data_IF_293640986570
#
_entry.id   IF_293640986570
#
_cell.length_a   1.000
_cell.length_b   1.000
_cell.length_c   1.000
_cell.angle_alpha   90.00
_cell.angle_beta   90.00
_cell.angle_gamma   90.00
#
_symmetry.space_group_name_H-M   'P 1'
#
loop_
_entity.id
_entity.type
_entity.pdbx_description
1 polymer ?
#
# COMPACT_ATOMS: atom_id res chain seq x y z
N UNK A 1 -1.23 7.62 35.85
CA UNK A 1 -1.39 6.01 35.48
C UNK A 1 -0.20 5.62 36.00
N UNK A 2 -0.04 5.17 36.53
CA UNK A 2 1.17 3.62 36.16
C UNK A 2 1.38 3.71 34.89
N UNK A 3 2.88 3.92 34.48
CA UNK A 3 3.49 2.85 33.39
C UNK A 3 3.20 1.45 33.29
N UNK A 4 2.22 0.65 32.26
CA UNK A 4 2.47 -0.19 32.30
C UNK A 4 4.27 -0.91 32.35
N UNK A 5 4.46 -1.59 33.58
CA UNK A 5 5.48 -2.77 33.92
C UNK A 5 5.85 -3.55 33.45
N UNK A 6 6.57 -2.93 32.15
CA UNK A 6 7.19 -3.78 31.03
C UNK A 6 6.61 -4.09 29.89
N UNK A 7 7.23 -3.63 28.73
CA UNK A 7 6.05 -3.64 27.35
C UNK A 7 4.98 -2.70 26.88
N UNK A 8 4.70 -3.37 26.10
CA UNK A 8 3.37 -2.56 25.33
C UNK A 8 2.77 -3.28 25.47
N UNK A 9 1.65 -3.27 26.48
CA UNK A 9 0.28 -4.10 26.54
C UNK A 9 -0.78 -4.07 25.76
N UNK A 10 -1.63 -4.92 25.18
CA UNK A 10 -2.57 -4.68 24.20
C UNK A 10 -3.60 -3.77 24.96
N UNK A 11 -4.09 -3.73 26.69
CA UNK A 11 -4.85 -3.31 26.91
C UNK A 11 -4.60 -1.59 27.13
N UNK A 12 -3.18 -1.40 27.08
CA UNK A 12 -2.93 0.13 27.83
C UNK A 12 -2.77 0.85 26.14
N UNK A 13 -1.93 0.14 25.01
CA UNK A 13 -2.64 0.96 23.73
C UNK A 13 -3.71 1.12 23.30
N UNK A 14 -4.69 0.14 23.50
CA UNK A 14 -6.54 0.28 23.21
C UNK A 14 -7.15 1.54 24.41
N UNK A 15 -6.47 1.66 25.65
CA UNK A 15 -6.99 2.49 26.26
C UNK A 15 -6.30 4.11 25.47
N UNK A 16 -5.66 3.82 25.44
CA UNK A 16 -4.38 5.42 24.55
C UNK A 16 -5.29 5.84 23.45
N UNK A 17 -5.34 4.85 22.46
CA UNK A 17 -6.00 5.09 21.12
C UNK A 17 -8.22 5.25 21.70
N UNK A 18 -8.13 4.63 22.73
CA UNK A 18 -10.12 5.16 23.34
C UNK A 18 -9.60 6.48 23.75
N UNK A 19 -9.02 7.20 24.43
CA UNK A 19 -8.71 8.15 24.99
C UNK A 19 -8.79 9.47 24.02
N UNK A 20 -7.94 9.03 23.05
CA UNK A 20 -7.91 10.25 21.82
C UNK A 20 -8.72 10.15 21.16
N UNK A 21 -9.93 9.10 20.53
CA UNK A 21 -10.89 9.28 19.69
C UNK A 21 -11.87 9.86 20.62
N UNK A 22 -11.96 9.47 21.97
CA UNK A 22 -13.16 10.15 22.65
C UNK A 22 -13.21 11.26 22.94
N UNK A 23 -11.79 12.28 23.36
CA UNK A 23 -11.19 13.50 23.21
C UNK A 23 -11.57 14.26 22.05
N UNK A 24 -11.79 13.92 21.17
CA UNK A 24 -12.02 14.45 20.00
C UNK A 24 -13.87 14.75 19.45
N UNK A 25 -13.96 13.76 19.85
CA UNK A 25 -15.73 13.36 19.43
C UNK A 25 -16.57 14.07 20.12
N UNK A 26 -15.86 14.26 22.11
CA UNK A 26 -16.17 15.19 23.41
C UNK A 26 -15.93 16.66 22.81
N UNK A 27 -15.18 17.06 21.77
CA UNK A 27 -14.66 18.34 21.60
C UNK A 27 -15.84 19.03 20.16
N UNK A 28 -15.65 17.78 19.15
CA UNK A 28 -17.01 18.34 18.36
C UNK A 28 -18.27 17.80 18.59
N UNK A 29 -18.50 17.60 19.63
CA UNK A 29 -20.09 17.41 20.51
C UNK A 29 -20.26 18.87 20.98
N UNK A 30 -19.13 19.29 21.58
CA UNK A 30 -19.39 20.94 22.36
C UNK A 30 -19.48 21.89 21.07
N UNK A 31 -18.57 21.38 20.11
CA UNK A 31 -18.64 22.11 18.92
C UNK A 31 -19.74 22.12 18.27
N UNK A 32 -20.88 21.48 18.57
CA UNK A 32 -22.26 21.22 17.35
C UNK A 32 -21.79 20.74 15.98
N UNK A 33 -20.68 19.87 16.33
CA UNK A 33 -19.82 19.57 15.04
C UNK A 33 -19.68 17.73 15.41
N UNK A 34 -20.49 17.10 15.63
CA UNK A 34 -20.59 15.64 16.16
C UNK A 34 -21.65 15.42 14.78
N UNK A 35 -21.21 14.38 13.84
CA UNK A 35 -22.66 14.08 13.54
C UNK A 35 -23.60 12.89 14.31
N UNK A 36 -24.48 12.84 13.97
CA UNK A 36 -25.77 12.27 14.43
C UNK A 36 -25.22 10.50 14.34
N UNK A 37 -25.05 10.25 13.22
CA UNK A 37 -25.19 8.97 12.83
C UNK A 37 -23.13 7.74 12.87
N UNK A 38 -22.48 9.56 13.48
CA UNK A 38 -21.40 8.90 14.23
C UNK A 38 -21.04 7.08 14.63
N UNK A 39 -20.05 6.70 14.00
CA UNK A 39 -20.11 5.43 14.53
C UNK A 39 -19.35 5.60 16.13
N UNK A 40 -19.86 4.68 17.13
CA UNK A 40 -18.83 4.83 18.08
C UNK A 40 -17.46 3.99 18.30
N UNK A 41 -16.33 4.88 18.86
CA UNK A 41 -15.38 4.19 18.89
C UNK A 41 -14.54 3.07 19.64
N UNK A 42 -14.38 2.42 18.66
CA UNK A 42 -13.97 0.77 18.63
C UNK A 42 -12.81 0.85 18.16
N UNK A 43 -11.19 1.34 19.10
CA UNK A 43 -10.08 1.10 18.67
C UNK A 43 -9.57 -0.37 18.83
N UNK A 44 -8.39 -1.00 17.84
CA UNK A 44 -8.41 -2.13 17.90
C UNK A 44 -7.14 -1.52 16.87
N UNK A 45 -5.71 -2.40 18.06
CA UNK A 45 -4.83 -2.38 16.78
C UNK A 45 -4.45 -3.49 16.39
N UNK A 46 -4.26 -3.82 14.93
CA UNK A 46 -4.00 -4.98 13.89
C UNK A 46 -2.97 -5.48 14.93
N UNK A 47 -2.84 -6.62 15.01
CA UNK A 47 -1.85 -7.80 15.82
C UNK A 47 -0.38 -7.45 15.53
N UNK A 48 -0.80 -7.80 14.04
CA UNK A 48 1.38 -7.09 13.73
C UNK A 48 1.76 -5.97 13.27
N UNK A 49 0.75 -4.67 14.33
CA UNK A 49 1.28 -3.04 14.93
C UNK A 49 1.78 -3.08 16.32
N UNK A 50 0.76 -4.06 16.76
CA UNK A 50 0.87 -4.18 18.30
C UNK A 50 2.52 -5.15 18.79
N UNK A 51 2.32 -5.86 17.86
CA UNK A 51 3.87 -6.41 17.74
C UNK A 51 4.99 -5.82 17.19
N UNK A 52 5.32 -5.03 16.07
CA UNK A 52 5.96 -4.59 15.75
C UNK A 52 6.34 -3.32 16.91
N UNK A 53 5.43 -2.33 17.53
CA UNK A 53 5.42 -1.62 18.42
C UNK A 53 6.27 -2.57 19.49
N UNK A 54 5.67 -3.60 20.14
CA UNK A 54 6.31 -4.38 21.12
C UNK A 54 7.94 -4.37 20.69
N UNK A 55 8.34 -5.00 19.86
CA UNK A 55 9.71 -5.24 19.28
C UNK A 55 10.42 -3.76 19.32
N UNK A 56 9.79 -2.61 18.96
CA UNK A 56 10.21 -1.30 18.89
C UNK A 56 10.66 -1.01 20.38
N UNK A 57 9.93 -0.97 21.60
CA UNK A 57 9.87 -0.89 22.54
C UNK A 57 11.36 -1.87 23.51
N UNK A 58 11.05 -3.24 23.02
CA UNK A 58 12.22 -3.93 23.53
C UNK A 58 13.31 -3.58 23.04
N UNK A 59 13.30 -2.67 21.99
CA UNK A 59 14.86 -2.72 21.26
C UNK A 59 14.97 -1.13 21.62
N UNK A 60 14.39 -0.17 22.01
CA UNK A 60 14.63 0.91 22.40
C UNK A 60 14.42 1.60 24.36
N UNK A 61 13.81 0.28 24.33
CA UNK A 61 13.19 0.71 25.99
C UNK A 61 13.86 0.17 26.69
N UNK A 62 15.32 -0.03 27.74
CA UNK A 62 16.02 -1.22 27.96
C UNK A 62 15.20 -0.73 29.60
N UNK A 63 15.03 -1.80 30.37
CA UNK A 63 14.82 -1.78 31.87
C UNK A 63 15.24 -1.03 33.31
N UNK A 64 15.62 0.17 32.70
CA UNK A 64 16.44 0.54 33.67
C UNK A 64 16.08 2.06 33.54
N UNK A 65 15.27 2.23 32.35
CA UNK A 65 14.62 3.24 31.91
C UNK A 65 13.03 3.76 32.87
N UNK A 66 13.07 4.90 33.50
CA UNK A 66 11.73 4.76 33.91
C UNK A 66 10.37 5.51 32.83
N UNK A 67 10.75 6.18 31.99
CA UNK A 67 10.24 6.44 30.70
C UNK A 67 10.21 5.78 29.27
N UNK A 68 10.03 6.02 28.18
CA UNK A 68 10.55 5.47 26.92
C UNK A 68 11.01 6.63 26.62
N UNK A 69 11.93 6.30 25.80
CA UNK A 69 12.91 6.94 25.46
C UNK A 69 12.32 7.89 23.84
N UNK A 70 12.87 8.97 23.75
CA UNK A 70 12.07 10.24 22.69
C UNK A 70 11.36 9.37 21.21
N UNK A 71 12.61 8.68 20.83
CA UNK A 71 11.49 7.88 19.34
C UNK A 71 10.61 6.80 19.85
N UNK A 72 10.75 6.25 20.58
CA UNK A 72 9.99 5.54 20.87
C UNK A 72 8.48 5.88 21.67
N UNK A 73 8.93 6.94 21.72
CA UNK A 73 7.32 8.09 22.89
C UNK A 73 6.88 8.93 21.47
N UNK A 74 7.69 8.97 20.19
CA UNK A 74 6.77 9.85 19.27
C UNK A 74 6.48 8.82 18.53
N UNK A 75 6.90 7.48 18.30
CA UNK A 75 5.60 6.11 18.21
C UNK A 75 4.71 5.99 18.43
N UNK A 76 4.71 6.23 19.55
CA UNK A 76 3.65 5.94 20.68
C UNK A 76 2.44 6.88 20.38
N UNK A 77 2.76 8.30 20.52
CA UNK A 77 1.98 9.54 20.61
C UNK A 77 1.77 9.45 18.79
N UNK A 78 2.67 8.70 17.66
CA UNK A 78 1.66 9.01 16.53
C UNK A 78 0.60 7.48 15.80
N UNK A 79 1.30 6.49 16.58
CA UNK A 79 0.34 5.16 16.50
C UNK A 79 -1.10 5.39 17.66
N UNK A 80 -1.05 5.29 18.75
CA UNK A 80 -1.65 5.35 19.90
C UNK A 80 -2.65 6.92 20.13
N UNK A 81 -1.75 7.79 19.55
CA UNK A 81 -3.01 9.12 19.88
C UNK A 81 -3.27 9.80 18.41
N UNK A 82 -2.56 9.65 17.90
CA UNK A 82 -2.68 11.24 16.57
C UNK A 82 -3.30 10.59 15.32
N UNK A 83 -3.09 8.88 14.80
CA UNK A 83 -4.21 8.30 14.38
C UNK A 83 -5.33 8.22 14.47
N UNK A 84 -5.32 7.34 15.80
CA UNK A 84 -7.05 7.36 16.58
C UNK A 84 -7.40 8.56 16.40
N UNK A 85 -7.33 9.91 17.18
CA UNK A 85 -7.99 10.61 17.01
C UNK A 85 -7.75 11.58 15.63
N UNK A 86 -7.70 11.32 14.64
CA UNK A 86 -7.32 11.78 13.21
C UNK A 86 -8.85 11.09 12.56
N UNK A 87 -8.58 9.80 12.92
CA UNK A 87 -9.30 8.65 12.52
C UNK A 87 -11.31 9.06 13.23
N UNK A 88 -10.66 9.87 14.62
CA UNK A 88 -12.23 9.73 15.17
C UNK A 88 -12.46 11.21 14.52
N UNK A 89 -12.26 12.15 14.55
CA UNK A 89 -11.99 13.35 13.30
C UNK A 89 -12.71 12.66 11.97
N UNK A 90 -12.39 12.29 11.46
CA UNK A 90 -12.66 11.87 10.17
C UNK A 90 -14.08 11.04 9.98
N UNK A 91 -14.32 9.86 11.26
CA UNK A 91 -15.44 9.56 10.98
C UNK A 91 -16.80 9.91 11.74
N UNK A 92 -16.36 10.82 12.57
CA UNK A 92 -17.54 11.59 13.37
C UNK A 92 -17.92 13.37 13.11
N UNK A 93 -17.28 13.82 12.37
CA UNK A 93 -17.00 14.93 12.00
C UNK A 93 -18.71 15.28 11.36
N UNK A 94 -19.50 16.70 11.40
CA UNK A 94 -20.74 16.82 10.83
C UNK A 94 -20.47 17.92 9.54
N UNK A 95 -19.16 18.32 9.54
CA UNK A 95 -18.72 19.65 7.90
C UNK A 95 -18.76 18.69 7.11
N UNK A 96 -18.81 19.46 6.13
CA UNK A 96 -18.92 18.87 4.70
C UNK A 96 -17.75 19.94 4.06
N UNK A 97 -17.44 18.41 2.67
CA UNK A 97 -18.10 17.19 2.30
C UNK A 97 -17.81 16.07 3.36
N UNK A 98 -17.07 16.03 4.21
CA UNK A 98 -16.37 14.44 5.02
C UNK A 98 -18.03 14.07 5.67
N UNK A 99 -18.37 15.03 5.86
CA UNK A 99 -20.71 14.10 6.47
C UNK A 99 -20.98 13.45 5.51
N UNK A 100 -21.38 14.26 4.08
CA UNK A 100 -21.92 13.46 2.90
C UNK A 100 -21.03 12.60 2.49
N UNK A 101 -19.84 12.12 2.34
CA UNK A 101 -19.11 11.27 1.95
C UNK A 101 -18.79 9.95 2.81
N UNK A 102 -18.84 10.39 4.11
CA UNK A 102 -19.12 9.18 5.08
C UNK A 102 -20.04 8.47 5.47
N UNK A 103 -21.66 9.50 5.61
CA UNK A 103 -22.42 9.01 6.20
C UNK A 103 -23.55 8.40 4.88
N UNK A 104 -23.40 9.20 3.71
CA UNK A 104 -24.35 8.55 2.88
C UNK A 104 -24.62 7.10 2.42
N UNK A 105 -25.86 6.53 2.58
CA UNK A 105 -25.95 5.28 2.09
C UNK A 105 -24.79 4.71 1.44
N UNK A 106 -24.38 3.72 1.53
CA UNK A 106 -23.40 2.64 0.55
C UNK A 106 -24.85 2.56 -0.24
N UNK A 107 -24.44 2.58 -1.89
CA UNK A 107 -25.29 1.97 -2.87
C UNK A 107 -24.24 1.54 -3.88
N UNK A 108 -23.83 0.12 -3.75
CA UNK A 108 -23.62 -0.44 -4.71
C UNK A 108 -23.25 -0.16 -6.62
N UNK A 109 -24.83 0.15 -6.83
CA UNK A 109 -25.32 0.25 -8.38
C UNK A 109 -24.80 1.29 -8.74
N UNK A 110 -24.57 2.41 -6.99
CA UNK A 110 -24.29 3.91 -7.79
C UNK A 110 -22.19 3.89 -7.17
N UNK A 111 -21.71 3.42 -6.91
CA UNK A 111 -20.49 3.19 -6.84
C UNK A 111 -19.60 2.01 -7.72
N UNK A 112 -20.05 1.78 -8.88
CA UNK A 112 -19.16 0.80 -9.93
C UNK A 112 -18.07 0.20 -10.05
N UNK A 113 -17.28 1.19 -9.27
CA UNK A 113 -15.68 0.52 -9.16
C UNK A 113 -15.95 0.02 -8.53
N UNK A 114 -15.83 0.38 -6.44
CA UNK A 114 -16.46 -0.13 -5.60
C UNK A 114 -17.04 -1.52 -5.75
N UNK A 115 -17.95 -1.84 -6.05
CA UNK A 115 -19.23 -3.08 -6.45
C UNK A 115 -18.12 -3.98 -7.32
N UNK A 116 -17.19 -3.10 -8.64
CA UNK A 116 -16.46 -3.82 -9.32
C UNK A 116 -14.98 -4.87 -8.73
N UNK A 117 -14.98 -3.85 -7.71
CA UNK A 117 -13.36 -4.40 -6.99
C UNK A 117 -14.03 -5.56 -6.00
N UNK A 118 -15.06 -5.26 -5.45
CA UNK A 118 -15.63 -6.09 -4.30
C UNK A 118 -16.13 -7.65 -4.78
N UNK A 119 -17.03 -7.69 -6.06
CA UNK A 119 -16.89 -8.71 -6.99
C UNK A 119 -15.60 -9.48 -7.46
N UNK A 120 -14.60 -9.21 -7.91
CA UNK A 120 -13.24 -9.62 -7.98
C UNK A 120 -12.42 -9.67 -7.01
N UNK A 121 -12.64 -9.39 -5.94
CA UNK A 121 -12.05 -9.86 -4.75
C UNK A 121 -12.74 -10.96 -4.37
N UNK A 122 -14.18 -10.95 -4.70
CA UNK A 122 -14.91 -12.45 -4.04
C UNK A 122 -14.69 -13.53 -4.64
N UNK A 123 -14.54 -13.15 -6.36
CA UNK A 123 -14.21 -14.32 -7.16
C UNK A 123 -12.74 -14.80 -6.94
N UNK A 124 -11.89 -13.74 -6.26
CA UNK A 124 -10.09 -14.61 -6.15
C UNK A 124 -10.19 -14.93 -4.69
N UNK A 125 -11.07 -15.03 -3.87
CA UNK A 125 -11.34 -15.60 -2.73
C UNK A 125 -11.72 -17.17 -2.63
N UNK A 126 -12.87 -17.17 -3.66
CA UNK A 126 -13.52 -18.55 -4.00
C UNK A 126 -11.91 -19.32 -5.13
N UNK A 127 -11.95 -18.55 -5.93
CA UNK A 127 -10.28 -19.31 -6.71
C UNK A 127 -9.45 -19.85 -5.57
N UNK A 128 -9.29 -19.33 -4.75
CA UNK A 128 -7.90 -19.26 -3.54
C UNK A 128 -8.62 -20.30 -2.56
N UNK A 129 -9.78 -21.12 -2.26
CA UNK A 129 -10.68 -21.59 -1.57
C UNK A 129 -10.69 -20.79 -0.35
N UNK A 130 -11.03 -19.67 -0.41
CA UNK A 130 -10.64 -18.76 1.24
C UNK A 130 -12.44 -18.10 1.00
N UNK A 131 -13.02 -18.57 2.46
CA UNK A 131 -14.22 -18.28 2.70
C UNK A 131 -14.58 -16.23 2.60
N UNK A 132 -15.44 -16.61 2.21
CA UNK A 132 -15.93 -14.71 2.17
C UNK A 132 -15.68 -13.79 3.20
N UNK A 133 -15.90 -14.07 4.59
CA UNK A 133 -15.75 -14.38 5.94
C UNK A 133 -14.30 -13.70 6.31
N UNK A 134 -13.24 -14.30 5.94
CA UNK A 134 -12.61 -14.41 6.02
C UNK A 134 -12.08 -12.64 5.28
N UNK A 135 -12.12 -12.50 3.78
CA UNK A 135 -11.57 -11.65 2.84
C UNK A 135 -12.48 -10.62 3.63
N UNK A 136 -13.85 -10.04 3.43
CA UNK A 136 -15.32 -8.84 3.36
C UNK A 136 -15.34 -8.76 4.85
N UNK A 137 -15.11 -9.86 5.98
CA UNK A 137 -15.44 -9.71 6.71
C UNK A 137 -17.09 -9.89 6.70
N UNK A 138 -17.74 -10.43 6.01
CA UNK A 138 -18.95 -10.68 5.71
C UNK A 138 -19.14 -11.63 4.86
N UNK A 139 -20.34 -12.99 4.37
CA UNK A 139 -20.53 -13.61 3.87
C UNK A 139 -20.47 -13.46 2.43
N UNK A 140 -21.38 -12.04 2.04
CA UNK A 140 -21.19 -11.98 0.46
C UNK A 140 -21.05 -9.91 0.76
N UNK A 141 -21.12 -9.52 -0.46
CA UNK A 141 -21.16 -8.19 -0.41
C UNK A 141 -22.22 -7.53 -0.43
N UNK A 142 -23.47 -8.42 -0.55
CA UNK A 142 -24.82 -7.87 0.13
C UNK A 142 -25.07 -7.69 1.29
N UNK A 143 -24.30 -8.71 1.99
CA UNK A 143 -24.26 -8.62 3.37
C UNK A 143 -23.17 -7.75 3.82
N UNK A 144 -22.30 -7.21 3.30
CA UNK A 144 -21.15 -7.02 3.96
C UNK A 144 -21.75 -5.26 3.47
N UNK A 145 -22.08 -4.76 2.36
CA UNK A 145 -23.80 -3.37 2.93
C UNK A 145 -24.22 -3.50 3.69
N UNK A 146 -25.29 -4.46 4.17
CA UNK A 146 -26.47 -4.29 4.80
C UNK A 146 -25.79 -4.77 6.77
N UNK A 147 -24.78 -5.28 6.70
CA UNK A 147 -24.00 -4.86 8.43
C UNK A 147 -22.94 -3.29 8.33
N UNK A 148 -22.89 -2.79 7.04
CA UNK A 148 -21.92 -1.41 6.95
C UNK A 148 -22.46 -0.56 5.98
N UNK A 149 -23.53 -0.01 6.74
CA UNK A 149 -24.81 0.98 5.32
C UNK A 149 -24.17 1.75 4.83
N UNK A 150 -22.90 2.88 5.71
CA UNK A 150 -22.43 3.76 5.22
C UNK A 150 -20.76 3.93 5.17
N UNK A 151 -20.27 4.93 4.53
CA UNK A 151 -18.29 4.39 3.91
C UNK A 151 -17.88 4.56 5.59
N UNK A 152 -18.40 5.33 6.52
CA UNK A 152 -18.15 5.04 7.69
C UNK A 152 -18.04 3.78 8.42
N UNK A 153 -19.30 3.17 8.47
CA UNK A 153 -18.57 1.80 9.30
C UNK A 153 -18.46 0.64 7.72
N UNK A 154 -18.48 1.01 6.75
CA UNK A 154 -17.63 0.06 5.77
C UNK A 154 -15.95 0.65 6.04
N UNK A 155 -15.35 1.74 6.44
CA UNK A 155 -13.86 1.83 6.62
C UNK A 155 -13.63 1.48 8.24
N UNK A 156 -14.53 1.64 8.97
CA UNK A 156 -14.25 1.53 9.90
C UNK A 156 -14.13 -0.04 10.36
N UNK A 157 -14.69 -1.18 9.80
CA UNK A 157 -14.57 -2.09 9.57
C UNK A 157 -13.70 -3.14 8.53
N UNK A 158 -12.59 -2.14 8.40
CA UNK A 158 -11.12 -2.86 7.62
C UNK A 158 -10.16 -2.90 8.45
N UNK A 159 -9.28 -3.45 8.30
CA UNK A 159 -8.05 -4.16 9.13
C UNK A 159 -7.69 -2.76 10.07
N UNK A 160 -7.43 -1.45 9.01
CA UNK A 160 -6.68 -0.13 9.84
C UNK A 160 -7.78 0.50 9.84
N UNK A 161 -9.12 0.36 9.66
CA UNK A 161 -10.11 1.24 9.84
C UNK A 161 -10.38 1.85 11.50
N UNK A 162 -9.89 0.60 12.31
CA UNK A 162 -10.25 0.86 13.98
C UNK A 162 -9.02 1.43 14.17
N UNK A 163 -7.67 1.99 13.73
CA UNK A 163 -6.66 2.40 14.28
C UNK A 163 -6.03 3.67 13.76
N UNK A 164 -6.57 4.00 12.50
CA UNK A 164 -5.90 4.73 11.42
C UNK A 164 -7.04 5.63 10.48
N UNK A 165 -6.71 6.67 9.52
CA UNK A 165 -7.66 7.41 9.14
C UNK A 165 -7.55 6.52 7.31
N UNK A 166 -8.67 6.97 7.04
CA UNK A 166 -8.75 6.85 5.73
C UNK A 166 -7.73 7.70 5.12
N UNK A 167 -6.91 7.07 4.25
CA UNK A 167 -6.00 7.80 2.99
C UNK A 167 -6.68 8.31 2.06
N UNK A 168 -6.13 9.54 1.53
CA UNK A 168 -6.97 10.44 0.61
C UNK A 168 -8.15 10.54 0.88
N UNK A 169 -8.28 10.82 2.47
CA UNK A 169 -9.71 11.57 3.32
C UNK A 169 -8.87 12.53 4.47
N UNK A 170 -8.05 13.71 4.53
CA UNK A 170 -7.44 13.92 5.24
C UNK A 170 -8.29 15.54 5.34
N UNK A 171 -8.10 16.36 5.90
CA UNK A 171 -9.18 17.61 6.17
C UNK A 171 -8.36 18.64 4.61
N UNK A 172 -7.08 18.34 4.33
CA UNK A 172 -7.09 18.89 3.05
C UNK A 172 -7.50 18.34 1.54
N UNK A 173 -7.59 16.89 1.93
CA UNK A 173 -8.33 16.11 0.79
C UNK A 173 -9.84 16.52 0.95
N UNK A 174 -10.31 16.45 1.88
CA UNK A 174 -11.76 16.51 1.74
C UNK A 174 -11.89 18.61 1.77
N UNK A 175 -11.25 19.33 1.92
CA UNK A 175 -11.38 20.57 1.06
C UNK A 175 -10.83 20.88 -0.18
N UNK A 176 -9.77 20.06 -1.02
CA UNK A 176 -9.85 20.16 -2.17
C UNK A 176 -10.99 19.58 -2.97
N UNK A 177 -11.69 18.38 -2.45
CA UNK A 177 -13.01 17.58 -2.99
C UNK A 177 -14.28 18.58 -3.20
N UNK A 178 -14.16 19.33 -2.03
CA UNK A 178 -15.65 20.58 -1.93
C UNK A 178 -15.18 21.76 -3.13
N UNK A 179 -14.00 21.71 -3.36
CA UNK A 179 -12.80 22.98 -4.49
C UNK A 179 -13.37 22.54 -5.61
N UNK A 180 -13.52 21.24 -6.00
CA UNK A 180 -13.04 20.76 -7.72
C UNK A 180 -14.28 19.55 -8.12
N UNK A 181 -15.78 19.89 -6.96
CA UNK A 181 -17.12 19.38 -7.06
C UNK A 181 -17.93 20.46 -8.12
N UNK A 182 -18.43 19.67 -8.96
CA UNK A 182 -19.25 20.74 -9.92
C UNK A 182 -20.57 20.86 -9.12
N UNK A 183 -21.39 21.91 -9.21
CA UNK A 183 -22.21 22.18 -8.30
C UNK A 183 -23.24 21.10 -7.85
N UNK A 184 -23.97 20.20 -8.98
CA UNK A 184 -24.54 19.05 -9.64
C UNK A 184 -23.97 17.89 -9.17
N UNK A 185 -22.51 17.65 -9.36
CA UNK A 185 -21.89 16.04 -8.88
C UNK A 185 -22.98 15.12 -7.80
N UNK A 186 -23.41 14.10 -8.23
CA UNK A 186 -24.06 13.40 -7.17
C UNK A 186 -22.84 13.00 -6.05
N UNK A 187 -23.01 12.81 -4.89
CA UNK A 187 -22.17 12.68 -3.56
C UNK A 187 -21.69 11.06 -4.23
N UNK A 188 -22.49 10.40 -4.65
CA UNK A 188 -21.72 9.03 -4.69
C UNK A 188 -20.56 8.79 -6.33
N UNK A 189 -20.98 9.77 -6.85
CA UNK A 189 -20.01 9.50 -8.24
C UNK A 189 -19.07 10.38 -7.56
N UNK A 190 -18.73 11.06 -6.56
CA UNK A 190 -17.69 11.75 -6.11
C UNK A 190 -16.96 10.49 -5.23
N UNK A 191 -17.61 10.44 -4.56
CA UNK A 191 -17.02 8.90 -3.73
C UNK A 191 -16.54 8.04 -5.04
N UNK A 192 -17.01 7.81 -5.99
CA UNK A 192 -16.31 6.12 -6.61
C UNK A 192 -15.17 6.92 -7.17
N UNK A 193 -15.16 8.57 -7.48
CA UNK A 193 -14.14 9.10 -8.12
C UNK A 193 -12.94 8.91 -7.15
N UNK A 194 -12.87 9.57 -5.82
CA UNK A 194 -12.28 10.03 -4.98
C UNK A 194 -11.64 9.41 -3.84
N UNK A 195 -12.66 8.40 -3.59
CA UNK A 195 -12.17 7.20 -2.31
C UNK A 195 -12.47 5.96 -2.85
N UNK A 196 -13.06 5.50 -3.98
CA UNK A 196 -12.85 4.65 -4.35
C UNK A 196 -11.25 3.43 -4.18
N UNK A 197 -10.40 3.87 -4.55
CA UNK A 197 -8.57 3.45 -4.83
C UNK A 197 -8.50 3.71 -3.20
N UNK A 198 -8.61 4.10 -2.47
CA UNK A 198 -8.14 4.26 -1.19
C UNK A 198 -9.07 3.11 -0.45
N UNK A 199 -10.08 3.21 -0.32
CA UNK A 199 -11.06 1.73 -0.20
C UNK A 199 -10.71 0.51 -0.47
N UNK A 200 -10.60 0.61 -1.67
CA UNK A 200 -10.18 -0.62 -1.90
C UNK A 200 -9.02 -1.47 -1.60
N UNK A 201 -7.71 -0.27 -1.42
CA UNK A 201 -6.24 -0.83 -0.78
C UNK A 201 -6.81 -1.25 0.68
N UNK A 202 -7.75 -0.21 1.10
CA UNK A 202 -8.11 -1.03 2.82
C UNK A 202 -9.09 -2.64 2.52
N UNK A 203 -9.61 -2.31 1.55
CA UNK A 203 -10.46 -4.04 1.92
C UNK A 203 -9.36 -4.75 1.33
N UNK A 204 -8.00 -4.34 0.78
CA UNK A 204 -7.38 -5.48 0.32
C UNK A 204 -6.49 -6.02 1.40
N UNK A 205 -6.24 -5.44 2.93
CA UNK A 205 -5.87 -5.29 3.91
C UNK A 205 -6.57 -6.75 4.63
N UNK A 206 -8.14 -7.42 4.07
CA UNK A 206 -8.72 -8.31 4.32
C UNK A 206 -9.53 -8.28 5.55
N UNK A 207 -9.46 -8.83 6.40
CA UNK A 207 -10.35 -9.31 7.52
C UNK A 207 -9.35 -8.85 8.87
N UNK A 208 -9.85 -8.37 9.91
CA UNK A 208 -9.44 -7.81 10.87
C UNK A 208 -8.33 -8.95 11.99
N UNK A 209 -9.16 -9.97 11.92
CA UNK A 209 -8.41 -11.73 12.65
C UNK A 209 -7.71 -12.35 11.85
N UNK A 210 -6.64 -11.84 10.56
CA UNK A 210 -5.57 -12.47 10.54
C UNK A 210 -4.00 -11.96 10.96
N UNK A 211 -3.06 -12.99 11.04
CA UNK A 211 -1.69 -12.50 10.92
C UNK A 211 -1.10 -12.04 9.96
N UNK A 212 -1.13 -11.03 9.85
CA UNK A 212 -0.57 -9.71 8.58
C UNK A 212 0.73 -10.05 8.75
N UNK A 213 1.19 -10.32 7.23
CA UNK A 213 2.66 -10.00 6.83
C UNK A 213 3.56 -9.39 7.68
N UNK A 214 4.86 -9.74 7.91
CA UNK A 214 5.73 -9.46 8.73
C UNK A 214 6.88 -8.89 7.58
N UNK A 215 8.00 -7.95 7.68
CA UNK A 215 7.30 -6.36 8.56
C UNK A 215 6.10 -5.70 7.98
N UNK A 216 5.46 -5.04 8.50
CA UNK A 216 4.56 -4.38 8.27
C UNK A 216 4.03 -3.48 6.60
N UNK A 217 5.71 -3.18 5.88
CA UNK A 217 5.58 -3.34 4.48
C UNK A 217 5.57 -4.37 3.59
N UNK A 218 5.60 -6.00 4.26
CA UNK A 218 4.96 -6.85 3.66
C UNK A 218 3.88 -6.90 3.22
N UNK A 219 2.92 -6.60 4.21
CA UNK A 219 2.09 -6.57 4.38
C UNK A 219 1.38 -5.41 3.20
N UNK A 220 1.34 -4.16 3.48
CA UNK A 220 1.58 -3.03 2.54
C UNK A 220 1.31 -3.45 0.41
N UNK A 221 2.82 -4.27 0.71
CA UNK A 221 2.76 -4.84 -0.89
C UNK A 221 2.06 -5.94 -0.95
N UNK A 222 1.57 -6.69 -0.07
CA UNK A 222 0.58 -8.01 -0.85
C UNK A 222 -0.96 -6.90 -1.11
N UNK A 223 -1.11 -6.43 -0.32
CA UNK A 223 -2.39 -5.50 -0.16
C UNK A 223 -2.40 -4.45 -1.50
N UNK A 224 -1.47 -3.54 -1.71
CA UNK A 224 -1.10 -2.95 -2.72
C UNK A 224 -1.32 -3.76 -4.11
N UNK A 225 -0.89 -4.57 -4.56
CA UNK A 225 -0.96 -5.43 -5.68
C UNK A 225 -2.42 -6.27 -5.65
N UNK A 226 -2.77 -6.77 -4.41
CA UNK A 226 -4.21 -7.71 -4.38
C UNK A 226 -5.09 -6.06 -4.15
N UNK A 227 -5.09 -4.69 -4.50
CA UNK A 227 -5.39 -4.10 -4.41
C UNK A 227 -5.87 -3.02 -6.35
N UNK A 228 -4.69 -3.18 -6.91
CA UNK A 228 -4.26 -3.33 -8.49
C UNK A 228 -4.93 -4.62 -8.93
N UNK A 229 -5.12 -5.11 -8.71
CA UNK A 229 -5.74 -6.95 -9.15
C UNK A 229 -7.05 -6.62 -8.84
N UNK A 230 -7.62 -5.84 -8.29
CA UNK A 230 -9.11 -5.59 -7.96
C UNK A 230 -9.60 -4.65 -8.76
N UNK A 231 -8.74 -3.27 -8.59
CA UNK A 231 -9.27 -1.95 -9.36
C UNK A 231 -7.88 -1.54 -9.56
N UNK A 232 -7.61 -1.94 -11.11
CA UNK A 232 -6.08 -1.25 -11.81
C UNK A 232 -6.14 0.14 -11.81
N UNK A 233 -7.11 0.46 -11.54
CA UNK A 233 -7.23 2.44 -11.39
C UNK A 233 -6.55 2.61 -10.22
N UNK A 234 -6.14 1.98 -9.46
CA UNK A 234 -5.60 2.45 -8.26
C UNK A 234 -3.78 2.35 -8.25
N UNK A 235 -3.55 2.37 -9.20
CA UNK A 235 -2.20 2.28 -10.01
C UNK A 235 -1.99 3.31 -11.40
N UNK A 236 -2.86 2.38 -11.75
CA UNK A 236 -2.99 3.19 -13.65
C UNK A 236 -4.54 3.74 -13.75
N UNK A 237 -4.37 4.97 -13.64
CA UNK A 237 -5.23 5.55 -13.77
C UNK A 237 -5.93 5.60 -15.10
N UNK A 238 -7.82 6.14 -15.16
CA UNK A 238 -8.21 5.95 -16.63
C UNK A 238 -7.30 7.69 -17.35
N UNK A 239 -7.61 7.35 -18.69
CA UNK A 239 -6.99 8.50 -19.35
C UNK A 239 -7.64 10.12 -18.66
N UNK A 240 -6.68 10.89 -18.38
CA UNK A 240 -7.84 12.11 -17.83
C UNK A 240 -8.04 12.15 -16.41
N UNK A 241 -8.07 11.26 -15.64
CA UNK A 241 -8.07 10.89 -14.31
C UNK A 241 -6.74 11.17 -13.65
N UNK A 242 -7.18 11.63 -12.17
CA UNK A 242 -5.57 11.86 -11.57
C UNK A 242 -6.12 11.47 -9.80
N UNK A 243 -6.62 10.10 -9.66
CA UNK A 243 -7.20 9.49 -8.45
C UNK A 243 -6.51 8.11 -8.27
N UNK A 244 -5.38 8.00 -8.92
CA UNK A 244 -4.63 6.90 -8.75
C UNK A 244 -4.06 6.86 -6.85
N UNK A 245 -3.24 6.34 -6.46
CA UNK A 245 -2.84 6.07 -5.12
C UNK A 245 -1.22 6.39 -5.21
N UNK A 246 -0.70 7.48 -4.56
CA UNK A 246 0.62 7.76 -4.47
C UNK A 246 1.04 6.36 -4.09
N UNK A 247 2.40 6.29 -4.30
CA UNK A 247 3.09 4.93 -3.84
C UNK A 247 2.60 3.86 -3.89
N UNK A 248 1.46 3.23 -4.90
CA UNK A 248 0.86 2.36 -5.22
C UNK A 248 1.90 1.41 -6.00
N UNK A 249 2.71 2.33 -6.98
CA UNK A 249 3.87 2.04 -8.01
C UNK A 249 4.81 1.34 -7.11
N UNK A 250 5.24 1.85 -5.87
CA UNK A 250 6.79 0.86 -4.99
C UNK A 250 5.92 -0.28 -4.60
N UNK A 251 4.84 -0.03 -3.70
CA UNK A 251 3.91 -1.27 -3.19
C UNK A 251 3.81 -2.24 -4.16
N UNK A 252 2.62 -2.28 -5.43
CA UNK A 252 2.60 -2.99 -6.10
C UNK A 252 3.56 -4.20 -6.83
N UNK A 253 4.61 -3.44 -7.27
CA UNK A 253 5.62 -4.36 -7.62
C UNK A 253 6.42 -5.24 -6.81
N UNK A 254 6.63 -4.80 -5.23
CA UNK A 254 6.99 -6.22 -4.44
C UNK A 254 6.00 -7.00 -4.41
N UNK A 255 4.65 -6.73 -3.86
CA UNK A 255 3.60 -7.83 -3.98
C UNK A 255 3.30 -8.34 -5.35
N UNK A 256 3.23 -7.60 -6.42
CA UNK A 256 3.22 -8.47 -8.24
C UNK A 256 4.50 -9.84 -7.74
N UNK A 257 5.75 -9.39 -7.64
CA UNK A 257 6.39 -10.31 -7.38
C UNK A 257 5.75 -11.22 -6.65
N UNK A 258 5.91 -10.96 -5.00
CA UNK A 258 5.10 -12.23 -4.27
C UNK A 258 4.05 -13.04 -4.87
N UNK A 259 3.00 -12.14 -5.62
CA UNK A 259 2.07 -13.09 -5.88
C UNK A 259 2.87 -14.28 -7.15
N UNK A 260 3.78 -13.77 -8.06
CA UNK A 260 4.46 -14.90 -8.78
C UNK A 260 5.14 -15.77 -7.97
N UNK A 261 6.21 -15.19 -7.33
CA UNK A 261 6.92 -16.62 -6.26
C UNK A 261 6.45 -17.58 -6.21
N UNK A 262 4.82 -16.98 -5.14
CA UNK A 262 4.42 -18.09 -4.45
C UNK A 262 2.99 -18.35 -5.02
N UNK A 263 2.49 -18.22 -6.23
CA UNK A 263 1.19 -18.04 -6.98
C UNK A 263 0.14 -17.87 -5.84
N UNK A 264 -0.59 -16.81 -6.44
CA UNK A 264 -2.17 -16.31 -6.05
C UNK A 264 -3.15 -16.82 -5.26
N UNK A 265 -3.20 -18.04 -5.43
CA UNK A 265 -3.93 -18.74 -4.51
C UNK A 265 -3.44 -19.15 -2.60
N UNK A 266 -2.06 -19.80 -2.80
CA UNK A 266 -1.42 -19.76 -2.05
C UNK A 266 -1.05 -18.23 -0.55
N UNK A 267 -0.41 -16.84 -1.75
CA UNK A 267 -0.41 -15.98 -1.17
C UNK A 267 -1.63 -15.46 -0.83
N UNK A 268 -2.81 -15.62 -1.19
CA UNK A 268 -4.25 -14.90 -0.52
C UNK A 268 -4.43 -15.93 0.56
N UNK A 269 -4.38 -17.10 0.62
CA UNK A 269 -4.38 -17.56 1.95
C UNK A 269 -3.90 -17.84 2.78
N UNK A 270 -2.85 -17.25 3.25
CA UNK A 270 -1.84 -17.21 3.71
C UNK A 270 -2.54 -15.06 4.22
N UNK A 271 -2.26 -14.56 3.28
CA UNK A 271 -3.31 -13.31 3.74
C UNK A 271 -4.30 -13.03 4.31
N UNK A 272 -5.18 -14.36 4.30
CA UNK A 272 -6.37 -14.46 4.90
C UNK A 272 -6.04 -14.65 6.45
N UNK A 273 -5.21 -15.44 6.79
CA UNK A 273 -4.79 -16.12 7.90
C UNK A 273 -4.91 -17.47 8.11
N UNK A 274 -4.98 -18.01 7.12
CA UNK A 274 -5.23 -19.47 6.87
C UNK A 274 -4.31 -20.50 6.45
N UNK A 275 -3.36 -19.62 6.44
CA UNK A 275 -2.08 -20.41 6.26
C UNK A 275 -0.47 -19.53 7.24
N UNK A 276 0.44 -20.06 7.54
CA UNK A 276 1.74 -19.19 7.97
C UNK A 276 2.22 -18.50 6.86
N UNK A 277 2.58 -17.49 6.78
CA UNK A 277 3.73 -16.74 5.87
C UNK A 277 4.99 -17.84 6.04
N UNK A 278 5.27 -18.48 6.85
CA UNK A 278 6.94 -18.96 6.80
C UNK A 278 6.37 -19.82 6.34
N UNK A 279 5.64 -20.99 6.43
CA UNK A 279 5.24 -22.21 5.25
C UNK A 279 5.08 -21.54 3.86
N UNK A 280 4.99 -20.51 3.81
CA UNK A 280 4.30 -20.20 2.27
C UNK A 280 5.47 -19.30 1.42
N UNK A 281 6.37 -18.67 2.18
CA UNK A 281 7.10 -18.12 1.52
C UNK A 281 8.64 -19.10 1.63
N UNK A 282 9.50 -19.18 0.30
CA UNK A 282 10.61 -20.54 0.18
C UNK A 282 11.38 -19.59 1.11
N UNK A 283 12.22 -20.59 1.40
CA UNK A 283 13.82 -20.61 2.61
C UNK A 283 13.30 -19.41 3.67
N UNK A 284 14.69 -18.43 4.10
CA UNK A 284 14.48 -17.82 4.89
C UNK A 284 14.33 -16.47 4.63
N UNK A 285 13.24 -16.25 3.42
CA UNK A 285 12.25 -15.23 2.66
C UNK A 285 12.02 -14.36 3.60
N UNK A 286 11.32 -14.76 4.90
CA UNK A 286 10.15 -14.46 5.75
C UNK A 286 11.08 -13.25 6.88
N UNK A 287 11.85 -13.88 7.21
CA UNK A 287 13.31 -13.38 8.35
C UNK A 287 13.94 -12.52 7.34
N UNK A 288 14.52 -12.64 6.04
CA UNK A 288 15.03 -11.59 5.83
C UNK A 288 14.00 -9.88 5.38
N UNK A 289 12.89 -10.46 4.81
CA UNK A 289 12.19 -9.33 5.24
C UNK A 289 12.35 -8.34 6.54
N UNK A 290 12.03 -9.21 7.72
CA UNK A 290 11.98 -8.80 9.11
C UNK A 290 13.24 -8.30 9.09
N UNK A 291 14.16 -8.54 8.92
CA UNK A 291 15.55 -8.37 9.13
C UNK A 291 15.82 -6.76 7.86
N UNK A 292 15.20 -6.89 6.85
CA UNK A 292 15.83 -5.57 6.36
C UNK A 292 14.95 -4.52 6.65
N UNK A 293 13.29 -4.62 7.25
CA UNK A 293 12.70 -3.88 7.47
C UNK A 293 12.73 -3.08 8.94
N UNK A 294 13.96 -3.88 10.33
CA UNK A 294 14.39 -3.60 10.86
C UNK A 294 15.84 -2.62 10.28
N UNK A 295 16.48 -3.31 9.81
CA UNK A 295 17.99 -2.43 9.59
C UNK A 295 17.70 -1.22 9.17
N UNK A 296 16.19 -0.95 8.43
CA UNK A 296 16.04 0.67 7.96
C UNK A 296 15.52 1.37 8.99
N UNK A 297 14.33 0.84 9.66
CA UNK A 297 14.21 1.82 10.49
C UNK A 297 14.96 1.69 11.74
N UNK A 298 15.98 1.09 12.21
CA UNK A 298 17.14 1.46 13.05
C UNK A 298 17.88 2.14 12.51
N UNK A 299 18.16 3.03 11.35
CA UNK A 299 19.07 3.58 10.72
C UNK A 299 18.03 5.52 10.65
N UNK A 300 16.90 5.29 10.52
CA UNK A 300 16.08 6.40 10.51
C UNK A 300 15.15 6.99 11.63
N UNK A 301 14.90 5.78 12.61
CA UNK A 301 13.86 5.63 13.10
C UNK A 301 12.55 6.16 13.15
N UNK A 302 12.20 6.02 11.84
CA UNK A 302 10.65 6.91 11.26
C UNK A 302 9.93 6.59 12.17
N UNK A 303 8.73 7.79 11.91
CA UNK A 303 7.89 7.79 12.58
C UNK A 303 6.85 6.82 12.35
N UNK A 304 7.75 5.92 10.86
CA UNK A 304 5.93 5.17 10.81
C UNK A 304 6.66 3.47 10.23
N UNK A 305 6.66 2.25 10.74
CA UNK A 305 6.91 0.79 10.22
C UNK A 305 6.59 0.52 8.72
N UNK A 306 6.58 1.64 7.41
CA UNK A 306 6.74 1.32 6.35
C UNK A 306 8.30 2.17 5.76
N UNK A 307 9.49 2.31 6.37
CA UNK A 307 10.33 2.52 6.28
C UNK A 307 10.76 2.11 4.68
N UNK A 308 11.37 2.84 3.96
CA UNK A 308 12.00 2.14 2.81
C UNK A 308 10.67 1.40 1.38
N UNK A 309 9.50 2.20 2.27
CA UNK A 309 8.73 2.13 1.12
C UNK A 309 8.77 2.69 -0.41
N UNK A 310 9.53 3.36 -0.38
CA UNK A 310 9.90 4.35 -1.30
C UNK A 310 10.82 4.12 -2.14
N UNK A 311 11.62 3.06 -1.70
CA UNK A 311 12.73 2.05 -2.29
C UNK A 311 12.85 0.73 -2.00
N UNK A 312 11.62 0.20 -3.36
CA UNK A 312 11.09 -1.25 -2.76
C UNK A 312 12.02 -2.37 -3.23
N UNK A 313 13.04 -1.80 -4.08
CA UNK A 313 14.16 -2.22 -4.75
C UNK A 313 15.03 -3.63 -4.12
N UNK A 314 15.38 -3.54 -2.76
CA UNK A 314 16.42 -4.54 -2.21
C UNK A 314 15.16 -5.28 -1.56
N UNK A 315 13.90 -5.21 -1.39
CA UNK A 315 12.71 -6.67 -1.13
C UNK A 315 12.68 -6.66 -2.52
N UNK A 316 12.45 -6.58 -3.76
CA UNK A 316 12.35 -7.18 -5.30
C UNK A 316 13.33 -7.91 -5.29
N UNK A 317 14.26 -7.83 -5.36
CA UNK A 317 15.81 -8.59 -5.31
C UNK A 317 16.06 -9.74 -4.62
N UNK A 318 15.42 -9.70 -3.24
CA UNK A 318 15.24 -10.69 -2.45
C UNK A 318 14.17 -11.46 -2.23
N UNK A 319 12.53 -11.37 -3.73
CA UNK A 319 12.23 -12.03 -4.01
C UNK A 319 12.73 -12.48 -4.93
N UNK A 320 13.60 -12.05 -6.59
CA UNK A 320 14.09 -12.71 -7.14
C UNK A 320 15.28 -13.51 -6.71
N UNK A 321 15.84 -13.72 -5.94
CA UNK A 321 17.06 -14.81 -4.88
C UNK A 321 16.06 -15.93 -4.43
N UNK A 322 14.97 -15.54 -3.65
CA UNK A 322 14.42 -16.62 -3.64
C UNK A 322 13.52 -17.52 -4.72
N UNK A 323 13.51 -16.73 -5.57
CA UNK A 323 12.33 -17.37 -7.05
C UNK A 323 13.53 -17.91 -7.55
N UNK A 324 15.21 -17.49 -7.86
CA UNK A 324 16.61 -18.53 -8.23
C UNK A 324 16.67 -19.59 -7.19
N UNK A 325 15.95 -20.03 -5.93
CA UNK A 325 16.66 -21.04 -4.78
C UNK A 325 17.63 -20.81 -4.36
N UNK A 326 18.29 -18.86 -4.42
CA UNK A 326 19.36 -18.52 -3.73
C UNK A 326 18.97 -18.26 -2.12
N UNK A 327 20.31 -18.34 -1.22
CA UNK A 327 19.88 -18.09 0.01
C UNK A 327 19.66 -16.44 0.22
N UNK A 328 18.71 -16.03 0.91
CA UNK A 328 18.64 -14.78 1.23
C UNK A 328 19.01 -14.25 2.32
N UNK A 329 19.32 -14.94 3.51
CA UNK A 329 19.62 -14.28 4.71
C UNK A 329 21.14 -13.61 4.71
N UNK A 330 21.59 -12.54 5.47
CA UNK A 330 22.90 -11.96 5.69
C UNK A 330 23.16 -10.76 4.92
N UNK A 331 22.19 -10.68 3.88
CA UNK A 331 22.21 -9.65 3.00
C UNK A 331 21.57 -8.70 3.26
N UNK A 332 22.62 -6.99 3.19
CA UNK A 332 22.55 -6.06 3.38
C UNK A 332 21.46 -5.41 2.40
N UNK A 333 21.16 -3.65 2.19
CA UNK A 333 20.30 -2.91 0.98
C UNK A 333 21.87 -3.08 0.20
N UNK A 334 22.71 -2.81 0.58
CA UNK A 334 23.88 -2.16 -0.68
C UNK A 334 24.04 -3.44 -1.12
N UNK A 335 24.31 -4.46 -0.75
CA UNK A 335 24.95 -6.02 -0.91
C UNK A 335 23.71 -6.07 -2.23
N UNK A 336 22.22 -6.16 -1.85
CA UNK A 336 21.37 -6.65 -2.41
C UNK A 336 21.24 -5.94 -3.84
N UNK A 337 21.38 -4.38 -3.78
CA UNK A 337 21.80 -3.33 -4.81
C UNK A 337 23.02 -4.09 -5.82
N UNK A 338 23.95 -4.35 -5.51
CA UNK A 338 25.30 -4.58 -6.15
C UNK A 338 24.87 -6.32 -6.95
N UNK A 339 23.82 -6.60 -6.73
CA UNK A 339 23.34 -8.17 -7.50
C UNK A 339 23.11 -7.95 -8.65
N UNK A 340 24.25 -9.00 -9.51
CA UNK A 340 23.99 -8.78 -11.03
C UNK A 340 22.63 -9.52 -11.03
N UNK A 341 21.50 -9.29 -11.01
CA UNK A 341 20.06 -9.67 -11.21
C UNK A 341 19.88 -10.26 -12.79
N UNK A 342 20.84 -10.36 -13.57
CA UNK A 342 20.74 -11.02 -14.65
C UNK A 342 21.38 -12.53 -14.47
N UNK A 343 21.83 -12.63 -13.58
CA UNK A 343 22.95 -14.00 -13.55
C UNK A 343 21.69 -15.15 -13.08
N UNK A 344 20.78 -14.17 -12.22
CA UNK A 344 19.80 -15.15 -11.63
C UNK A 344 18.58 -15.71 -12.51
N UNK A 345 18.88 -15.30 -13.82
CA UNK A 345 17.79 -15.86 -14.79
C UNK A 345 18.20 -17.18 -14.99
N UNK A 346 16.95 -18.14 -14.82
CA UNK A 346 17.03 -19.49 -15.18
C UNK A 346 16.38 -19.66 -16.92
N UNK A 347 15.85 -19.02 -17.68
CA UNK A 347 15.60 -19.66 -19.05
C UNK A 347 15.10 -18.01 -19.71
N UNK A 348 14.02 -17.86 -21.34
CA UNK A 348 13.62 -17.23 -21.71
C UNK A 348 12.62 -16.05 -20.86
N UNK A 349 12.64 -15.21 -21.61
CA UNK A 349 11.42 -13.84 -20.87
C UNK A 349 10.25 -14.95 -21.21
N UNK A 350 9.31 -15.18 -20.09
CA UNK A 350 8.34 -15.48 -19.71
C UNK A 350 6.82 -14.79 -20.24
N UNK A 351 5.38 -14.98 -20.00
CA UNK A 351 4.72 -14.47 -20.27
C UNK A 351 4.44 -13.27 -18.97
N UNK A 352 4.42 -14.14 -17.73
CA UNK A 352 4.90 -13.31 -16.46
C UNK A 352 5.98 -11.92 -16.31
N UNK A 353 7.18 -12.59 -17.02
CA UNK A 353 8.15 -11.55 -16.82
C UNK A 353 7.44 -10.45 -17.88
N UNK A 354 6.56 -10.53 -18.76
CA UNK A 354 6.17 -9.43 -19.97
C UNK A 354 5.05 -8.63 -19.23
N UNK A 355 4.56 -9.52 -18.18
CA UNK A 355 3.62 -8.26 -17.13
C UNK A 355 4.10 -7.75 -16.18
N UNK A 356 5.13 -8.43 -16.01
CA UNK A 356 5.94 -7.40 -14.22
C UNK A 356 6.64 -5.99 -15.25
N UNK A 357 7.26 -6.54 -16.52
CA UNK A 357 7.70 -5.50 -17.18
C UNK A 357 6.62 -4.41 -17.92
N UNK A 358 5.77 -4.75 -18.32
CA UNK A 358 4.38 -3.65 -18.41
C UNK A 358 4.09 -3.35 -17.58
N UNK A 359 3.90 -3.83 -16.43
CA UNK A 359 3.70 -2.49 -15.14
C UNK A 359 4.51 -1.87 -14.87
N UNK A 360 6.01 -2.07 -14.58
CA UNK A 360 7.05 -1.24 -14.60
C UNK A 360 7.41 0.13 -15.57
N UNK A 361 6.96 -0.22 -17.11
CA UNK A 361 7.06 0.23 -17.92
C UNK A 361 6.10 1.98 -17.85
N UNK A 362 4.65 0.97 -17.55
CA UNK A 362 3.63 1.58 -16.94
C UNK A 362 3.88 2.71 -16.24
N UNK A 363 4.68 2.46 -14.96
CA UNK A 363 5.02 3.04 -13.95
C UNK A 363 6.08 4.21 -14.61
N UNK A 364 6.41 3.83 -15.05
CA UNK A 364 7.17 5.55 -15.33
C UNK A 364 6.36 6.70 -16.27
N UNK A 365 5.31 6.24 -16.23
CA UNK A 365 4.44 6.86 -17.22
C UNK A 365 3.43 7.84 -15.95
N UNK A 366 3.66 7.88 -14.54
CA UNK A 366 2.65 8.66 -13.86
C UNK A 366 3.30 9.34 -13.13
N UNK A 367 2.70 10.64 -12.94
CA UNK A 367 3.10 11.72 -12.73
C UNK A 367 1.88 12.03 -11.36
N UNK A 368 2.87 12.46 -10.08
CA UNK A 368 2.48 12.63 -8.76
C UNK A 368 2.33 14.45 -8.66
N UNK A 369 1.42 15.22 -8.36
CA UNK A 369 1.17 16.53 -7.83
C UNK A 369 0.54 16.72 -6.46
N UNK A 370 0.85 17.53 -5.62
CA UNK A 370 0.20 18.10 -4.67
C UNK A 370 -0.92 19.03 -4.80
N UNK A 371 -2.39 18.93 -4.99
CA UNK A 371 -3.47 19.57 -4.89
C UNK A 371 -3.90 20.24 -3.51
N UNK A 372 -3.65 21.49 -3.19
CA UNK A 372 -4.59 22.17 -2.24
C UNK A 372 -4.32 20.81 -0.87
N UNK A 373 -3.24 20.26 -0.56
CA UNK A 373 -2.76 19.56 0.61
C UNK A 373 -2.84 18.23 0.22
N UNK A 374 -3.60 17.74 -0.62
CA UNK A 374 -3.72 16.19 -1.34
C UNK A 374 -3.20 15.80 -2.69
N UNK A 375 -2.87 14.51 -2.52
CA UNK A 375 -2.15 14.15 -3.08
C UNK A 375 -2.93 13.58 -4.96
N UNK A 376 -2.39 13.71 -6.19
CA UNK A 376 -3.00 13.77 -7.48
C UNK A 376 -2.18 12.64 -7.74
N UNK A 377 -2.52 11.70 -8.60
CA UNK A 377 -1.66 10.61 -9.27
C UNK A 377 -2.42 10.60 -10.80
N UNK A 378 -1.70 10.76 -11.94
CA UNK A 378 -2.22 10.78 -13.41
C UNK A 378 -1.47 10.02 -14.14
N UNK A 379 -1.79 9.51 -14.96
CA UNK A 379 -1.04 9.17 -16.60
C UNK A 379 -0.96 10.10 -16.94
N UNK A 380 0.89 10.26 -17.11
CA UNK A 380 1.27 11.58 -18.09
C UNK A 380 2.39 10.85 -18.89
N UNK A 381 3.23 11.55 -19.83
CA UNK A 381 4.51 11.03 -20.32
C UNK A 381 5.22 11.75 -18.79
N UNK A 382 6.77 10.45 -19.48
CA UNK A 382 7.74 11.09 -18.24
C UNK A 382 7.88 12.55 -18.16
N UNK A 383 8.39 13.09 -17.66
CA UNK A 383 9.21 14.43 -17.30
C UNK A 383 10.46 14.73 -18.38
N UNK A 384 11.33 13.62 -18.60
CA UNK A 384 12.41 13.35 -19.12
C UNK A 384 12.69 11.77 -19.54
N UNK A 385 13.90 11.67 -20.15
CA UNK A 385 14.26 10.13 -20.35
C UNK A 385 14.03 9.32 -19.17
N UNK A 386 13.65 7.71 -19.26
CA UNK A 386 13.47 6.78 -18.89
C UNK A 386 14.89 6.24 -18.98
N UNK A 387 15.78 5.63 -17.48
CA UNK A 387 16.67 4.98 -17.47
C UNK A 387 16.55 3.78 -17.39
N UNK A 388 17.20 2.79 -18.16
CA UNK A 388 17.58 1.78 -17.83
C UNK A 388 18.93 1.30 -17.62
N UNK A 389 18.90 0.21 -16.74
CA UNK A 389 20.32 0.03 -16.43
C UNK A 389 20.23 -1.65 -16.56
N UNK A 390 20.51 -2.43 -17.28
CA UNK A 390 20.50 -3.37 -17.35
C UNK A 390 21.04 -4.44 -16.87
N UNK A 391 22.43 -4.21 -16.60
CA UNK A 391 23.35 -4.63 -15.46
C UNK A 391 22.82 -4.63 -13.90
N UNK A 392 22.08 -3.49 -13.38
CA UNK A 392 21.50 -3.12 -12.40
C UNK A 392 20.06 -4.15 -11.75
N UNK A 393 19.30 -3.90 -13.60
CA UNK A 393 18.34 -4.66 -13.53
C UNK A 393 16.97 -3.86 -13.61
N UNK A 394 17.07 -2.77 -13.54
CA UNK A 394 16.18 -1.79 -12.89
C UNK A 394 15.77 -1.01 -14.36
N UNK A 395 14.62 0.46 -14.13
CA UNK A 395 13.87 0.78 -15.04
C UNK A 395 13.63 1.84 -14.15
N UNK A 396 14.24 3.14 -14.12
CA UNK A 396 13.65 4.04 -13.19
C UNK A 396 13.19 4.91 -13.82
N UNK A 397 12.05 6.36 -13.60
CA UNK A 397 11.56 7.29 -14.01
C UNK A 397 12.32 8.70 -14.13
N UNK A 398 12.18 9.08 -14.72
CA UNK A 398 13.38 10.72 -13.86
C UNK A 398 13.01 11.45 -13.10
N UNK A 399 13.85 12.23 -12.07
CA UNK A 399 13.38 13.34 -11.14
C UNK A 399 12.00 14.24 -11.99
N UNK A 400 10.98 13.96 -10.94
CA UNK A 400 10.14 15.08 -10.84
C UNK A 400 10.28 16.67 -10.71
N UNK A 401 10.51 17.22 -11.93
CA UNK A 401 11.17 18.56 -11.61
C UNK A 401 9.78 19.50 -10.05
N UNK A 402 8.68 19.10 -10.72
CA UNK A 402 7.58 19.71 -9.78
C UNK A 402 7.39 18.86 -8.57
N UNK A 403 8.08 18.21 -8.17
CA UNK A 403 8.61 17.57 -7.04
C UNK A 403 9.69 16.49 -6.66
N UNK A 404 10.88 17.94 -6.40
CA UNK A 404 11.81 16.98 -5.93
C UNK A 404 11.96 16.48 -4.55
N UNK A 405 11.31 16.40 -3.90
CA UNK A 405 11.00 15.78 -2.78
C UNK A 405 10.37 14.47 -2.92
N UNK A 406 9.82 13.83 -3.91
CA UNK A 406 10.24 12.57 -4.18
C UNK A 406 10.58 11.46 -4.80
N UNK A 407 11.29 10.69 -3.94
CA UNK A 407 12.45 9.97 -4.82
C UNK A 407 11.74 9.14 -6.30
N UNK A 408 12.49 9.29 -7.04
CA UNK A 408 12.09 8.53 -8.72
C UNK A 408 11.43 7.19 -8.60
N UNK A 409 10.75 7.04 -9.39
CA UNK A 409 10.10 5.41 -8.79
C UNK A 409 11.02 4.71 -9.73
N UNK A 410 11.58 3.29 -8.91
CA UNK A 410 12.65 2.96 -9.44
C UNK A 410 11.78 1.49 -9.75
N UNK A 411 11.93 0.80 -10.77
CA UNK A 411 11.73 -1.07 -10.81
C UNK A 411 12.36 -2.15 -11.55
N UNK A 412 12.53 -2.73 -10.37
CA UNK A 412 13.37 -3.86 -10.86
C UNK A 412 12.85 -4.94 -12.01
N UNK A 413 13.75 -5.17 -12.60
CA UNK A 413 13.63 -5.49 -14.17
C UNK A 413 13.28 -7.75 -14.01
N UNK A 414 12.40 -7.99 -14.63
CA UNK A 414 12.49 -9.78 -14.32
C UNK A 414 14.13 -10.07 -14.86
N UNK A 415 15.09 -11.15 -14.04
CA UNK A 415 15.91 -11.11 -14.24
C UNK A 415 16.81 -11.84 -16.13
N UNK A 416 15.39 -12.67 -16.72
CA UNK A 416 15.12 -13.25 -17.95
C UNK A 416 15.34 -11.81 -18.85
N UNK A 417 14.42 -10.88 -18.45
CA UNK A 417 14.39 -9.60 -19.37
C UNK A 417 16.09 -8.48 -19.07
N UNK A 418 16.40 -8.61 -18.25
CA UNK A 418 17.91 -8.22 -17.97
C UNK A 418 18.86 -9.40 -18.87
N UNK A 419 18.92 -9.79 -18.89
CA UNK A 419 19.68 -10.98 -19.67
C UNK A 419 19.52 -10.72 -21.03
N UNK A 420 18.19 -10.57 -21.43
CA UNK A 420 17.91 -10.40 -22.71
C UNK A 420 18.81 -8.98 -23.67
N UNK A 421 18.21 -8.09 -22.60
CA UNK A 421 18.33 -6.58 -22.95
C UNK A 421 20.55 -7.11 -23.14
N UNK A 422 21.31 -7.22 -21.79
CA UNK A 422 22.80 -7.53 -22.19
C UNK A 422 22.99 -8.15 -23.27
N UNK A 423 22.36 -9.28 -23.30
CA UNK A 423 22.70 -10.43 -24.91
C UNK A 423 22.33 -9.65 -26.04
N UNK A 424 21.12 -8.21 -26.18
CA UNK A 424 21.74 -7.53 -27.06
C UNK A 424 22.64 -6.20 -27.32
N UNK A 425 23.75 -6.04 -26.41
CA UNK A 425 24.41 -5.21 -26.14
C UNK A 425 23.49 -3.74 -25.48
N UNK A 426 22.67 -4.13 -24.80
CA UNK A 426 21.79 -2.91 -23.72
C UNK A 426 22.45 -3.11 -22.52
N UNK A 427 23.50 -2.60 -21.89
CA UNK A 427 23.64 -2.39 -20.87
C UNK A 427 22.71 -1.44 -19.85
N UNK A 428 23.33 0.00 -20.38
CA UNK A 428 22.43 0.98 -19.94
C UNK A 428 21.71 1.85 -21.09
N UNK A 429 20.78 2.16 -21.14
CA UNK A 429 20.17 3.07 -22.41
C UNK A 429 19.00 4.20 -21.27
N UNK A 430 18.54 5.06 -22.04
CA UNK A 430 17.97 5.68 -22.16
C UNK A 430 16.74 5.85 -23.04
N UNK A 431 15.22 5.60 -22.65
CA UNK A 431 14.41 6.01 -23.69
C UNK A 431 13.27 7.39 -23.54
N UNK A 432 13.31 7.87 -24.89
CA UNK A 432 12.67 9.38 -25.01
C UNK A 432 11.32 9.27 -24.25
N UNK A 433 10.77 10.39 -23.54
CA UNK A 433 9.61 10.16 -23.28
C UNK A 433 8.47 9.89 -24.32
N UNK A 434 7.85 8.99 -23.43
CA UNK A 434 6.78 8.00 -24.35
C UNK A 434 4.86 8.31 -23.44
N UNK A 435 4.07 8.47 -24.59
CA UNK A 435 2.85 8.47 -24.07
C UNK A 435 2.08 7.31 -23.08
N UNK A 436 0.87 7.53 -22.62
CA UNK A 436 1.18 6.19 -21.61
C UNK A 436 0.42 4.97 -21.89
N UNK A 437 -0.04 5.43 -23.35
CA UNK A 437 -0.78 4.73 -23.87
C UNK A 437 0.36 3.78 -25.30
N UNK A 438 1.51 4.56 -25.03
CA UNK A 438 2.93 4.02 -25.80
C UNK A 438 3.27 2.54 -24.95
N UNK A 439 3.34 2.53 -23.57
CA UNK A 439 3.85 2.16 -22.19
C UNK A 439 4.16 0.61 -23.18
N UNK A 440 2.98 -0.15 -23.48
CA UNK A 440 2.62 -1.53 -23.83
C UNK A 440 3.65 -1.95 -25.12
N UNK A 441 3.91 -0.84 -25.90
CA UNK A 441 4.85 -1.08 -27.27
C UNK A 441 6.53 -1.06 -26.87
N UNK A 442 6.37 -0.23 -25.81
CA UNK A 442 8.19 -0.12 -25.77
C UNK A 442 8.32 -1.57 -24.50
N UNK A 443 7.37 -1.76 -23.64
CA UNK A 443 7.32 -3.12 -22.69
C UNK A 443 7.35 -4.37 -23.68
N UNK A 444 7.22 -4.47 -24.77
CA UNK A 444 6.96 -5.19 -25.67
C UNK A 444 8.27 -5.20 -26.63
N UNK A 445 8.85 -4.24 -26.82
CA UNK A 445 10.62 -3.77 -27.51
C UNK A 445 11.21 -4.35 -26.22
N UNK A 446 11.58 -4.24 -25.12
CA UNK A 446 12.11 -4.44 -23.97
C UNK A 446 12.20 -6.12 -23.95
N UNK A 447 11.15 -6.16 -23.63
CA UNK A 447 10.51 -8.31 -24.15
C UNK A 447 11.39 -8.79 -24.95
N UNK A 448 11.79 -7.93 -25.70
CA UNK A 448 12.68 -8.57 -27.00
C UNK A 448 14.45 -8.08 -27.35
N UNK A 449 14.62 -7.59 -26.60
CA UNK A 449 15.81 -6.78 -26.03
C UNK A 449 16.32 -5.88 -27.27
N UNK A 450 15.58 -5.07 -27.08
CA UNK A 450 15.51 -3.83 -27.99
C UNK A 450 15.13 -2.75 -27.29
N UNK A 451 16.17 -1.38 -27.73
CA UNK A 451 15.47 0.06 -27.56
C UNK A 451 13.98 0.20 -28.33
N UNK A 452 12.78 0.67 -27.86
CA UNK A 452 12.01 1.58 -28.47
C UNK A 452 12.64 2.57 -29.54
N UNK A 453 12.31 2.34 -30.76
CA UNK A 453 12.43 3.33 -31.90
C UNK A 453 11.71 4.74 -31.34
N UNK A 454 12.67 5.88 -31.03
CA UNK A 454 11.73 7.21 -31.45
C UNK A 454 10.78 7.40 -32.37
N UNK A 455 9.55 7.72 -31.89
CA UNK A 455 8.84 8.41 -33.23
C UNK A 455 8.91 9.52 -33.69
#
# INVERSE_FOLDING_TARGET
>A
MSHPARGVPEAWAVERMTRAMRSVREALARESRLHPDAPEPRPELPATWLLTLREAAERLWPPELPAPPAPLERLFEHYLDRLPAALGEQLARADEPGASLFHTPVAWHRLPRLGRALRRLGRMAREAGVPAERVLGAPSPSALSASRPTLARLYAGTCFGASSPLIYATPGDLASYAGEAAADEPVAARIDRRLAAPLVHELSHLGRRRSAARPPIVDECISGWLGVSMLPELLWPAPGADDALMGAGWLAQTGQLLFHLVGRARLLRAHAGLADFAEVLPGDLAESFARLGWQRWDQDHALHFLSGHDEPEPMARLIWLAAAGAPTGGLDPTQLRALPLADLATGPVTASDRAILRAGVRAMALRTSLHQGGWRVRAAPPPGPVAIDARAGVIAAPPDPDRPDLEPLRWVLPPSVARALQRAGVDEARIAPFAPDEAPAVAAALARGRLPRPR
#
